data_IF_265124655655
#
_entry.id   IF_265124655655
#
_cell.length_a   1.000
_cell.length_b   1.000
_cell.length_c   1.000
_cell.angle_alpha   90.00
_cell.angle_beta   90.00
_cell.angle_gamma   90.00
#
_symmetry.space_group_name_H-M   'P 1'
#
loop_
_entity.id
_entity.type
_entity.pdbx_description
1 polymer ?
#
# COMPACT_ATOMS: atom_id res chain seq x y z
N UNK A 1 6.51 0.28 10.09
CA UNK A 1 5.08 -0.15 9.21
C UNK A 1 5.53 -1.93 8.74
N UNK A 2 4.34 -2.43 9.37
CA UNK A 2 3.90 -4.15 9.61
C UNK A 2 2.64 -3.96 9.21
N UNK A 3 2.66 -4.93 8.49
CA UNK A 3 0.93 -5.67 8.10
C UNK A 3 0.67 -5.79 9.42
N UNK A 4 -0.84 -5.47 8.97
CA UNK A 4 -2.05 -5.08 10.26
C UNK A 4 -2.30 -4.18 11.47
N UNK A 5 -0.77 -3.12 11.45
CA UNK A 5 -0.96 -1.98 11.91
C UNK A 5 -1.58 -1.23 11.05
N UNK A 6 -1.88 0.33 12.15
CA UNK A 6 -3.15 0.51 11.61
C UNK A 6 -2.42 2.50 11.17
N UNK A 7 -2.38 3.00 10.42
CA UNK A 7 -2.61 4.67 9.95
C UNK A 7 -3.14 5.72 9.96
N UNK A 8 -2.80 7.00 10.12
CA UNK A 8 -3.79 8.19 9.68
C UNK A 8 -3.33 9.01 8.71
N UNK A 9 -4.30 9.70 8.45
CA UNK A 9 -4.16 10.50 6.62
C UNK A 9 -4.83 11.50 7.16
N UNK A 10 -4.64 12.99 6.41
CA UNK A 10 -5.64 14.06 6.44
C UNK A 10 -6.34 13.77 5.19
N UNK A 11 -6.78 13.02 4.01
CA UNK A 11 -7.31 13.31 2.73
C UNK A 11 -8.01 11.40 2.99
N UNK A 12 -8.94 11.81 2.33
CA UNK A 12 -9.79 10.09 1.99
C UNK A 12 -9.07 9.87 0.33
N UNK A 13 -8.35 8.50 0.97
CA UNK A 13 -7.54 8.32 -0.92
C UNK A 13 -6.21 9.59 -1.08
N UNK A 14 -5.26 9.10 -1.78
CA UNK A 14 -3.96 9.70 -1.65
C UNK A 14 -2.52 8.89 -1.18
N UNK A 15 -1.28 9.53 -1.40
CA UNK A 15 -0.64 8.62 -0.41
C UNK A 15 -0.32 8.71 1.05
N UNK A 16 -0.29 7.97 1.72
CA UNK A 16 -0.43 7.81 3.44
C UNK A 16 1.09 8.17 3.07
N UNK A 17 1.65 9.10 3.95
CA UNK A 17 3.09 9.12 4.50
C UNK A 17 3.71 9.35 6.02
N UNK A 18 2.57 8.65 6.72
CA UNK A 18 2.73 8.79 8.21
C UNK A 18 3.49 8.62 8.50
N UNK A 19 4.63 8.95 9.68
CA UNK A 19 5.53 7.91 10.26
C UNK A 19 4.91 7.30 10.92
N UNK A 20 4.50 7.72 11.88
CA UNK A 20 3.51 6.78 13.01
C UNK A 20 2.93 5.92 12.80
N UNK A 21 2.81 4.65 13.45
CA UNK A 21 2.00 3.35 13.05
C UNK A 21 1.48 2.86 14.51
N UNK A 22 0.18 2.02 14.57
CA UNK A 22 -0.64 1.14 15.98
C UNK A 22 -0.68 0.53 15.62
N UNK A 23 -0.66 -0.39 16.32
CA UNK A 23 -1.11 -1.93 16.98
C UNK A 23 -2.12 -2.18 16.60
N UNK A 24 -3.58 -1.32 17.03
CA UNK A 24 -5.03 -1.40 16.98
C UNK A 24 -5.52 -0.08 16.55
N UNK A 25 -6.81 -0.18 16.18
CA UNK A 25 -7.23 1.27 15.66
C UNK A 25 -7.83 2.29 16.37
N UNK A 26 -8.27 2.08 17.55
CA UNK A 26 -8.58 2.47 18.87
C UNK A 26 -7.39 3.70 19.05
N UNK A 27 -6.37 2.77 19.16
CA UNK A 27 -4.81 3.21 19.72
C UNK A 27 -4.83 4.37 18.50
N UNK A 28 -4.81 4.05 17.34
CA UNK A 28 -4.62 5.18 15.92
C UNK A 28 -5.65 6.51 16.09
N UNK A 29 -7.19 6.05 16.48
CA UNK A 29 -8.62 7.20 16.63
C UNK A 29 -7.80 7.79 17.75
N UNK A 30 -7.36 7.10 19.01
CA UNK A 30 -7.46 7.91 20.42
C UNK A 30 -6.38 8.80 19.51
N UNK A 31 -5.20 8.61 19.77
CA UNK A 31 -4.29 9.38 19.34
C UNK A 31 -4.42 10.71 18.13
N UNK A 32 -5.36 10.33 16.94
CA UNK A 32 -5.33 11.54 16.04
C UNK A 32 -6.64 12.38 16.68
N UNK A 33 -7.51 12.09 17.63
CA UNK A 33 -8.43 12.89 18.40
C UNK A 33 -7.37 13.48 19.36
N UNK A 34 -6.79 13.32 20.21
CA UNK A 34 -5.77 13.83 20.83
C UNK A 34 -5.24 14.67 20.30
N UNK A 35 -4.40 14.54 18.96
CA UNK A 35 -3.44 15.10 18.13
C UNK A 35 -4.50 16.49 17.52
N UNK A 36 -5.51 16.69 17.15
CA UNK A 36 -5.96 17.54 17.17
C UNK A 36 -6.92 18.23 17.45
N UNK A 37 -7.15 18.11 18.99
CA UNK A 37 -7.23 18.88 20.33
C UNK A 37 -6.24 19.34 20.53
N UNK A 38 -5.43 19.11 20.15
CA UNK A 38 -4.10 19.74 21.22
C UNK A 38 -3.80 20.94 20.07
N UNK A 39 -3.73 20.73 18.64
CA UNK A 39 -3.23 20.99 17.38
C UNK A 39 -4.18 22.85 17.77
N UNK A 40 -5.63 22.50 17.63
CA UNK A 40 -6.48 23.36 17.82
C UNK A 40 -7.25 24.60 18.81
N UNK A 41 -6.11 23.83 19.88
CA UNK A 41 -5.67 24.67 21.17
C UNK A 41 -5.04 25.66 20.80
N UNK A 42 -3.63 25.44 20.48
CA UNK A 42 -2.76 25.90 19.94
C UNK A 42 -2.18 26.06 18.38
N UNK A 43 -2.92 26.76 17.87
CA UNK A 43 -2.39 26.22 16.11
C UNK A 43 -1.02 26.92 15.71
N UNK A 44 -0.71 27.88 16.31
CA UNK A 44 0.81 28.22 16.18
C UNK A 44 1.97 27.64 17.22
N UNK A 45 1.51 26.55 17.72
CA UNK A 45 2.13 25.61 18.47
C UNK A 45 3.24 25.01 17.22
N UNK A 46 4.46 25.11 16.93
CA UNK A 46 5.58 24.36 15.96
C UNK A 46 5.39 23.27 16.38
N UNK A 47 5.94 22.75 17.49
CA UNK A 47 6.01 21.28 17.82
C UNK A 47 4.59 20.32 17.55
N UNK A 48 3.82 20.61 17.96
CA UNK A 48 2.23 20.19 17.45
C UNK A 48 1.84 20.41 15.86
N UNK A 49 1.94 21.65 15.30
CA UNK A 49 2.32 21.19 14.04
C UNK A 49 3.17 20.51 13.34
N UNK A 50 4.07 20.49 13.55
CA UNK A 50 5.21 19.07 12.70
C UNK A 50 4.41 17.73 13.38
N UNK A 51 4.02 17.80 14.68
CA UNK A 51 3.35 16.41 14.69
C UNK A 51 2.06 16.02 14.33
N UNK A 52 0.79 16.91 13.65
CA UNK A 52 -0.12 17.20 12.90
C UNK A 52 0.34 16.57 11.29
N UNK A 53 1.66 17.40 10.61
CA UNK A 53 1.95 16.78 9.30
C UNK A 53 2.72 15.36 9.32
N UNK A 54 3.39 15.29 10.59
CA UNK A 54 4.29 13.78 10.40
C UNK A 54 3.19 12.79 10.55
N UNK A 55 1.94 12.95 11.53
CA UNK A 55 1.44 11.97 11.58
C UNK A 55 0.32 11.53 11.00
N UNK A 56 -0.35 12.68 10.63
CA UNK A 56 -1.76 12.99 9.87
C UNK A 56 -1.26 13.40 8.32
N UNK A 57 -0.08 13.21 8.09
CA UNK A 57 -0.09 14.35 6.39
C UNK A 57 -0.82 15.48 5.96
N UNK A 58 -1.24 15.98 6.99
CA UNK A 58 -1.59 17.43 7.01
C UNK A 58 -0.69 18.82 6.78
N UNK A 59 -0.34 19.49 6.33
CA UNK A 59 -0.11 20.73 6.09
C UNK A 59 -0.76 21.61 6.09
N UNK A 60 -1.22 22.33 7.17
CA UNK A 60 -1.34 23.64 7.31
C UNK A 60 -0.92 24.90 6.92
N UNK A 61 -0.88 25.01 6.28
CA UNK A 61 -0.18 26.47 6.07
C UNK A 61 -0.37 28.14 6.23
N UNK A 62 -1.90 28.11 6.69
CA UNK A 62 -2.77 29.28 7.43
C UNK A 62 -3.19 28.84 9.07
N UNK A 63 -2.10 28.02 9.34
CA UNK A 63 -2.58 27.66 11.06
C UNK A 63 -4.42 27.70 11.32
N UNK A 64 -4.92 27.00 10.23
CA UNK A 64 -6.29 26.25 10.19
C UNK A 64 -7.02 25.84 11.23
N UNK A 65 -8.01 25.85 11.88
CA UNK A 65 -8.51 24.32 12.72
C UNK A 65 -9.29 23.49 12.01
N UNK A 66 -7.90 21.92 12.37
CA UNK A 66 -8.54 20.76 11.77
C UNK A 66 -9.18 19.98 12.30
N UNK A 67 -10.39 19.51 11.62
CA UNK A 67 -11.44 18.72 12.61
C UNK A 67 -11.36 16.95 12.43
N UNK A 68 -11.13 17.00 11.03
CA UNK A 68 -11.31 15.45 10.66
C UNK A 68 -9.89 14.63 10.16
N UNK A 69 -9.94 13.55 10.02
CA UNK A 69 -8.73 12.56 9.67
C UNK A 69 -9.14 11.12 9.39
N UNK A 70 -8.55 10.66 8.44
CA UNK A 70 -8.68 9.32 8.39
C UNK A 70 -8.04 8.07 9.11
N UNK A 71 -8.33 7.35 9.64
CA UNK A 71 -7.96 5.83 9.89
C UNK A 71 -7.71 4.93 9.14
N UNK A 72 -6.74 4.10 8.81
CA UNK A 72 -6.73 2.66 7.88
C UNK A 72 -5.67 2.08 8.28
N UNK A 73 -5.69 0.48 8.15
CA UNK A 73 -5.04 -0.90 8.30
C UNK A 73 -4.31 -0.80 6.80
N UNK A 74 -2.76 -1.02 7.57
CA UNK A 74 -1.69 -1.37 6.25
C UNK A 74 -1.81 -2.96 5.95
N UNK A 75 -2.10 -2.59 4.68
CA UNK A 75 -1.89 -4.39 4.26
C UNK A 75 -0.85 -4.34 3.10
N UNK A 76 -0.40 -5.93 3.23
CA UNK A 76 0.92 -6.22 1.89
C UNK A 76 0.22 -6.78 0.56
N UNK A 77 1.04 -6.03 -0.08
CA UNK A 77 0.73 -6.09 -1.86
C UNK A 77 1.86 -7.57 -1.80
N UNK A 78 1.41 -8.75 -2.51
CA UNK A 78 2.13 -9.72 -3.37
C UNK A 78 3.13 -9.45 -4.20
N UNK A 79 3.99 -9.99 -4.44
CA UNK A 79 4.56 -10.21 -5.69
C UNK A 79 3.45 -11.03 -6.60
N UNK A 80 3.28 -9.84 -8.11
CA UNK A 80 2.10 -10.85 -8.95
C UNK A 80 2.75 -12.37 -9.33
N UNK A 81 1.50 -13.04 -9.61
CA UNK A 81 2.16 -14.25 -10.46
C UNK A 81 1.30 -13.80 -12.25
N UNK A 82 2.70 -13.73 -12.65
CA UNK A 82 2.37 -13.18 -14.30
C UNK A 82 2.89 -14.70 -15.17
N UNK A 83 3.06 -15.53 -14.34
CA UNK A 83 3.61 -17.01 -15.23
C UNK A 83 2.58 -17.33 -16.66
N UNK A 84 1.19 -17.56 -16.06
CA UNK A 84 0.24 -17.80 -17.37
C UNK A 84 0.16 -16.89 -18.40
N UNK A 85 0.25 -15.42 -18.24
CA UNK A 85 0.70 -14.21 -18.90
C UNK A 85 1.97 -14.56 -20.05
N UNK A 86 3.38 -15.08 -19.14
CA UNK A 86 4.33 -15.29 -19.50
C UNK A 86 4.76 -16.35 -20.77
N UNK A 87 3.46 -17.43 -20.53
CA UNK A 87 4.02 -18.62 -21.27
C UNK A 87 3.41 -18.76 -22.33
N UNK A 88 1.59 -17.78 -21.96
CA UNK A 88 0.83 -17.45 -23.46
C UNK A 88 1.62 -16.68 -24.58
N UNK A 89 1.80 -15.83 -24.17
CA UNK A 89 2.45 -14.55 -25.00
C UNK A 89 3.86 -15.39 -25.45
N UNK A 90 4.70 -15.96 -24.57
CA UNK A 90 5.74 -16.76 -25.33
C UNK A 90 5.36 -17.97 -26.47
N UNK A 91 4.31 -18.75 -26.43
CA UNK A 91 3.47 -20.03 -27.37
C UNK A 91 3.08 -18.73 -28.40
N UNK A 92 2.46 -17.70 -28.29
CA UNK A 92 1.55 -16.89 -29.19
C UNK A 92 3.64 -16.47 -30.41
N UNK A 93 4.35 -15.50 -29.37
CA UNK A 93 5.38 -15.06 -30.36
C UNK A 93 6.18 -16.44 -30.82
N UNK A 94 6.10 -17.72 -30.58
CA UNK A 94 6.56 -18.65 -31.75
C UNK A 94 5.50 -19.13 -32.72
N UNK A 95 4.12 -19.11 -32.47
CA UNK A 95 2.87 -18.99 -33.94
C UNK A 95 3.74 -17.91 -34.56
N UNK A 96 3.55 -16.63 -34.28
CA UNK A 96 4.09 -15.68 -34.96
C UNK A 96 5.52 -15.89 -36.22
N UNK A 97 6.10 -16.69 -35.66
CA UNK A 97 7.30 -17.33 -36.21
C UNK A 97 7.36 -18.31 -37.14
N UNK A 98 6.40 -19.52 -36.51
CA UNK A 98 6.70 -21.06 -37.04
C UNK A 98 4.69 -21.25 -37.46
N UNK A 99 3.95 -20.15 -37.49
CA UNK A 99 2.74 -20.61 -38.02
C UNK A 99 1.91 -21.34 -36.92
N UNK A 100 1.07 -22.41 -38.10
CA UNK A 100 0.47 -23.60 -37.53
C UNK A 100 1.26 -24.98 -36.85
N UNK A 101 2.39 -25.07 -37.65
CA UNK A 101 3.70 -26.17 -36.93
C UNK A 101 4.04 -26.01 -35.76
N UNK A 102 3.87 -25.10 -34.57
CA UNK A 102 3.57 -24.53 -33.42
C UNK A 102 2.78 -24.77 -32.80
N UNK A 103 1.66 -25.22 -33.17
CA UNK A 103 0.06 -25.03 -32.55
C UNK A 103 0.47 -26.28 -31.63
N UNK A 104 -0.38 -26.07 -30.48
CA UNK A 104 0.30 -27.50 -29.35
C UNK A 104 1.51 -26.94 -28.54
N UNK A 105 2.60 -25.76 -28.91
CA UNK A 105 3.60 -25.20 -28.23
C UNK A 105 3.48 -24.76 -26.86
N UNK A 106 4.01 -25.58 -25.70
CA UNK A 106 3.68 -25.30 -24.44
C UNK A 106 2.21 -25.79 -23.49
N UNK A 107 1.72 -26.52 -23.92
CA UNK A 107 0.42 -27.26 -23.87
C UNK A 107 0.73 -28.29 -22.92
N UNK A 108 1.51 -28.75 -22.94
CA UNK A 108 2.66 -29.59 -22.13
C UNK A 108 2.84 -29.41 -20.44
N UNK A 109 2.98 -27.96 -20.43
CA UNK A 109 3.08 -26.99 -18.94
C UNK A 109 2.24 -27.71 -17.68
N UNK A 110 2.70 -28.37 -17.07
CA UNK A 110 2.32 -28.73 -15.90
C UNK A 110 1.92 -27.71 -15.25
N UNK A 111 1.39 -28.15 -13.94
CA UNK A 111 0.76 -26.91 -12.36
C UNK A 111 2.37 -26.57 -11.79
N UNK A 112 3.12 -28.49 -11.85
CA UNK A 112 4.35 -28.18 -10.87
C UNK A 112 5.45 -27.51 -12.06
N UNK A 113 5.07 -27.11 -13.19
CA UNK A 113 6.32 -26.59 -14.04
C UNK A 113 6.19 -24.68 -13.85
N UNK A 114 4.69 -24.58 -13.38
CA UNK A 114 4.62 -22.97 -13.25
C UNK A 114 4.81 -22.34 -12.14
N UNK A 115 4.63 -23.50 -11.03
CA UNK A 115 5.03 -23.56 -9.61
C UNK A 115 6.34 -22.92 -9.45
N UNK A 116 6.92 -24.09 -10.45
CA UNK A 116 8.93 -24.06 -10.69
C UNK A 116 8.93 -22.24 -10.93
N UNK A 117 8.27 -21.98 -12.12
CA UNK A 117 8.87 -20.72 -12.99
C UNK A 117 8.46 -19.57 -12.31
N UNK A 118 7.66 -19.16 -11.25
CA UNK A 118 6.43 -18.50 -10.54
C UNK A 118 7.48 -18.52 -9.27
N UNK A 119 8.43 -19.33 -8.63
CA UNK A 119 9.39 -19.34 -7.61
C UNK A 119 10.22 -19.21 -8.46
N UNK A 120 11.07 -19.11 -9.33
CA UNK A 120 11.79 -18.44 -10.06
C UNK A 120 12.22 -16.91 -10.00
N UNK A 121 11.38 -16.83 -10.96
CA UNK A 121 10.85 -15.06 -11.16
C UNK A 121 11.01 -14.49 -9.75
N UNK A 122 10.17 -15.21 -8.67
CA UNK A 122 9.86 -14.39 -7.49
C UNK A 122 11.52 -14.21 -6.49
N UNK A 123 11.97 -15.51 -6.59
CA UNK A 123 13.30 -15.42 -6.44
C UNK A 123 14.50 -15.00 -6.95
N UNK A 124 14.45 -14.25 -8.58
CA UNK A 124 15.07 -13.40 -8.57
C UNK A 124 14.85 -12.10 -8.62
N UNK A 125 13.47 -11.56 -8.37
CA UNK A 125 13.07 -10.41 -8.28
C UNK A 125 13.41 -9.95 -6.64
N UNK A 126 13.71 -10.85 -5.96
CA UNK A 126 13.79 -11.33 -4.45
C UNK A 126 15.43 -10.39 -4.30
N UNK A 127 16.00 -11.03 -5.17
CA UNK A 127 17.61 -11.21 -5.37
C UNK A 127 18.32 -9.93 -5.33
N UNK A 128 17.15 -8.99 -6.47
CA UNK A 128 17.31 -7.96 -6.77
C UNK A 128 16.75 -6.24 -6.58
N UNK A 129 15.98 -6.88 -5.32
CA UNK A 129 15.46 -5.52 -4.52
C UNK A 129 14.12 -5.25 -5.31
N UNK A 130 13.38 -6.21 -6.25
CA UNK A 130 12.34 -5.94 -7.44
C UNK A 130 10.99 -6.18 -6.47
N UNK A 131 11.04 -6.48 -5.56
CA UNK A 131 9.72 -7.06 -4.43
C UNK A 131 8.77 -5.60 -4.38
N UNK A 132 7.53 -5.29 -4.30
CA UNK A 132 7.02 -4.12 -4.26
C UNK A 132 7.01 -3.68 -2.53
N UNK A 133 7.64 -2.44 -2.84
CA UNK A 133 7.95 -1.66 -1.66
C UNK A 133 6.25 -0.71 -0.78
N UNK A 134 5.44 -0.87 -1.82
CA UNK A 134 4.33 -0.49 -1.71
C UNK A 134 3.48 -1.03 -0.98
N UNK A 135 2.27 -0.58 -0.36
CA UNK A 135 1.72 -1.39 0.63
C UNK A 135 0.07 -0.91 0.35
N UNK A 136 -1.04 -1.14 0.70
CA UNK A 136 -2.60 -0.76 0.50
C UNK A 136 -2.40 -0.59 1.79
N UNK A 137 -4.10 0.57 1.68
CA UNK A 137 -4.75 0.60 2.89
C UNK A 137 -6.27 0.19 3.05
N UNK A 138 -6.71 -0.34 4.00
CA UNK A 138 -7.35 -1.13 3.59
C UNK A 138 -8.51 -0.28 5.54
N UNK A 139 -9.63 -0.94 5.17
CA UNK A 139 -10.88 -0.48 6.63
C UNK A 139 -10.79 0.95 7.12
N UNK A 140 -11.10 2.10 5.77
CA UNK A 140 -10.70 3.12 5.72
C UNK A 140 -11.51 3.88 6.25
N UNK A 141 -11.53 4.30 7.27
CA UNK A 141 -12.60 5.30 8.69
C UNK A 141 -12.27 6.98 8.62
N UNK A 142 -13.44 7.65 8.19
CA UNK A 142 -13.20 9.03 8.59
C UNK A 142 -13.33 9.41 9.95
N UNK A 143 -12.32 9.89 10.67
CA UNK A 143 -12.58 10.39 12.27
C UNK A 143 -13.41 12.05 12.26
N UNK A 144 -14.39 12.25 13.12
CA UNK A 144 -14.81 13.90 13.09
C UNK A 144 -14.56 14.44 14.64
N UNK A 145 -14.18 14.91 15.01
CA UNK A 145 -13.34 15.34 16.22
C UNK A 145 -14.79 16.26 16.80
N UNK A 146 -15.62 17.14 15.89
CA UNK A 146 -16.64 17.92 16.11
C UNK A 146 -17.84 16.98 16.87
N UNK A 147 -18.15 15.84 16.79
CA UNK A 147 -19.50 14.94 16.72
C UNK A 147 -18.85 13.90 18.12
#
# INVERSE_FOLDING_TARGET
>A
MKQGQWMLNGSYGGRWESITYFDTKDEAIEHGINLLKKYNHNTHDEKTRNQVMNDLTIYSYYNELIYTFFVGEIGEIAFPDETDSLLENIAERVYEVAGEYSEGYLDDVTEEHREELQSFIYRWAKQRGYLPECFLIREIEEIDIRN
#
